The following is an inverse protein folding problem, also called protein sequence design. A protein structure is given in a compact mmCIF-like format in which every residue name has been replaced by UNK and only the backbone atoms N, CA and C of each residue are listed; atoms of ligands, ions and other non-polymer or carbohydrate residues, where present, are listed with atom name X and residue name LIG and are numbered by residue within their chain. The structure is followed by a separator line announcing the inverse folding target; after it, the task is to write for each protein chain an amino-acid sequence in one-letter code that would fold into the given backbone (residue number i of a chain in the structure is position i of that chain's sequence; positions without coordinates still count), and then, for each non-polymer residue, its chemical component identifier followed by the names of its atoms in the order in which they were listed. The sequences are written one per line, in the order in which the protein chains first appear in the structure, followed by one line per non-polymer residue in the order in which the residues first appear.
data_IF_597919395143
#
_entry.id   IF_597919395143
#
_cell.length_a   1.000
_cell.length_b   1.000
_cell.length_c   1.000
_cell.angle_alpha   90.00
_cell.angle_beta   90.00
_cell.angle_gamma   90.00
#
_symmetry.space_group_name_H-M   'P 1'
#
loop_
_entity.id
_entity.type
_entity.pdbx_description
1 polymer ?
#
# COMPACT_ATOMS: atom_id res chain seq x y z
N UNK A 1 12.05 9.17 -20.61
CA UNK A 1 11.32 9.10 -19.21
C UNK A 1 9.70 8.85 -19.48
N UNK A 2 9.05 7.63 -19.29
CA UNK A 2 8.03 7.43 -19.47
C UNK A 2 6.82 8.44 -18.81
N UNK A 3 5.79 8.74 -18.82
CA UNK A 3 5.25 10.07 -18.73
C UNK A 3 4.31 9.58 -17.14
N UNK A 4 4.56 9.80 -15.89
CA UNK A 4 3.50 9.53 -14.82
C UNK A 4 2.79 10.03 -14.50
N UNK A 5 1.81 9.17 -14.88
CA UNK A 5 0.15 10.10 -14.92
C UNK A 5 -0.07 10.30 -13.45
N UNK A 6 -0.03 9.06 -12.23
CA UNK A 6 -0.36 9.40 -10.98
C UNK A 6 0.24 10.86 -10.55
N UNK A 7 1.41 10.88 -10.96
CA UNK A 7 1.93 12.29 -10.45
C UNK A 7 1.15 13.58 -10.65
N UNK A 8 0.43 13.38 -12.13
CA UNK A 8 -0.29 14.58 -12.35
C UNK A 8 -1.79 14.66 -11.81
N UNK A 9 -2.58 13.73 -10.84
CA UNK A 9 -3.47 13.83 -10.17
C UNK A 9 -3.06 13.69 -8.20
N UNK A 10 -2.02 13.70 -8.28
CA UNK A 10 -1.63 13.13 -6.78
C UNK A 10 -2.12 13.53 -5.71
N UNK A 11 -1.95 15.44 -6.08
CA UNK A 11 -3.08 16.58 -4.98
C UNK A 11 -3.96 16.79 -5.35
N UNK A 12 -4.49 15.78 -6.14
CA UNK A 12 -6.07 15.69 -6.90
C UNK A 12 -7.10 14.35 -5.86
N UNK A 13 -6.00 13.77 -6.16
CA UNK A 13 -6.51 12.19 -5.33
C UNK A 13 -6.85 11.76 -3.77
N UNK A 14 -6.32 13.34 -3.09
CA UNK A 14 -6.92 13.24 -1.76
C UNK A 14 -8.19 13.99 -1.94
N UNK A 15 -8.57 14.90 -2.65
CA UNK A 15 -9.92 15.05 -2.86
C UNK A 15 -11.27 14.46 -2.90
N UNK A 16 -10.35 13.22 -4.08
CA UNK A 16 -11.67 12.44 -4.45
C UNK A 16 -11.83 11.24 -3.18
N UNK A 17 -10.62 10.96 -2.31
CA UNK A 17 -10.84 10.15 -1.09
C UNK A 17 -11.23 11.00 0.27
N UNK A 18 -11.33 12.29 0.13
CA UNK A 18 -11.21 12.96 1.70
C UNK A 18 -12.08 12.87 2.34
N UNK A 19 -13.36 12.08 2.23
CA UNK A 19 -14.94 11.55 2.77
C UNK A 19 -14.66 10.35 2.57
N UNK A 20 -13.45 9.34 2.34
CA UNK A 20 -13.36 7.76 2.63
C UNK A 20 -12.44 7.64 3.52
N UNK A 21 -12.79 7.55 4.54
CA UNK A 21 -11.94 6.89 5.55
C UNK A 21 -12.53 5.87 6.62
N UNK A 22 -13.57 5.20 5.89
CA UNK A 22 -13.83 4.40 7.20
C UNK A 22 -13.41 2.86 6.55
N UNK A 23 -12.33 2.73 6.20
CA UNK A 23 -11.81 1.36 5.58
C UNK A 23 -10.36 1.65 6.38
N UNK A 24 -9.81 2.67 6.86
CA UNK A 24 -8.75 3.12 7.63
C UNK A 24 -8.71 2.14 9.11
N UNK A 25 -9.54 2.01 9.40
CA UNK A 25 -10.06 1.29 10.71
C UNK A 25 -10.08 -0.33 10.46
N UNK A 26 -10.31 -0.80 9.61
CA UNK A 26 -10.17 -2.51 9.52
C UNK A 26 -9.03 -2.60 9.31
N UNK A 27 -8.16 -1.79 8.38
CA UNK A 27 -6.83 -2.11 8.70
C UNK A 27 -6.35 -2.18 10.04
N UNK A 28 -6.37 -1.39 10.55
CA UNK A 28 -5.67 -0.40 12.10
C UNK A 28 -5.99 -2.41 13.07
N UNK A 29 -7.44 -2.47 12.54
CA UNK A 29 -7.74 -4.05 13.45
C UNK A 29 -7.33 -4.89 13.43
N UNK A 30 -6.79 -5.34 12.27
CA UNK A 30 -5.80 -6.14 11.47
C UNK A 30 -4.74 -5.79 12.00
N UNK A 31 -3.79 -4.99 12.03
CA UNK A 31 -2.64 -4.52 12.83
C UNK A 31 -2.66 -5.14 14.62
N UNK A 32 -3.68 -5.34 15.66
CA UNK A 32 -4.03 -5.21 16.31
C UNK A 32 -3.72 -6.86 16.62
N UNK A 33 -4.89 -7.67 15.55
CA UNK A 33 -5.04 -8.97 15.58
C UNK A 33 -3.53 -9.64 14.55
N UNK A 34 -2.92 -9.16 13.95
CA UNK A 34 -1.89 -10.34 13.63
C UNK A 34 -0.13 -9.31 13.75
N UNK A 35 -0.26 -8.27 13.77
CA UNK A 35 1.02 -7.82 14.35
C UNK A 35 1.08 -6.44 13.50
N UNK A 36 2.34 -5.47 13.83
CA UNK A 36 2.75 -4.47 13.48
C UNK A 36 3.90 -4.32 12.55
N UNK A 37 4.05 -5.05 11.64
CA UNK A 37 4.79 -5.19 10.64
C UNK A 37 4.23 -4.82 9.43
N UNK A 38 4.07 -4.20 8.31
CA UNK A 38 2.99 -4.10 7.69
C UNK A 38 3.90 -3.41 6.51
N UNK A 39 3.40 -4.09 5.17
CA UNK A 39 3.80 -4.02 3.63
C UNK A 39 2.46 -3.59 2.96
N UNK A 40 2.45 -2.57 2.63
CA UNK A 40 1.45 -1.54 2.09
C UNK A 40 2.17 -1.42 0.29
N UNK A 41 1.13 -2.31 -0.88
CA UNK A 41 1.79 -2.32 -2.17
C UNK A 41 0.61 -1.48 -3.09
N UNK A 42 0.69 -0.44 -3.82
CA UNK A 42 0.28 0.44 -4.22
C UNK A 42 0.05 1.31 -3.21
N UNK A 43 1.01 2.11 -2.17
CA UNK A 43 0.74 2.74 -1.03
C UNK A 43 0.03 4.46 -1.60
N UNK A 44 0.09 4.90 -2.61
CA UNK A 44 -0.33 5.77 -3.29
C UNK A 44 0.00 7.09 -2.13
N UNK A 45 -0.62 8.18 -1.99
CA UNK A 45 -0.58 9.20 -0.95
C UNK A 45 -0.10 8.73 0.75
N UNK A 46 -0.09 7.45 0.66
CA UNK A 46 0.04 7.13 2.31
C UNK A 46 -1.50 7.42 3.15
N UNK A 47 -2.90 7.00 2.40
CA UNK A 47 -4.09 7.51 2.75
C UNK A 47 -4.15 6.30 4.04
N UNK A 48 -4.10 5.00 4.20
CA UNK A 48 -3.71 3.58 4.81
C UNK A 48 -2.45 4.01 5.52
N UNK A 49 -1.41 4.05 5.31
CA UNK A 49 -0.20 3.82 5.99
C UNK A 49 0.12 4.87 7.11
N UNK A 50 -0.54 6.15 6.62
CA UNK A 50 -0.29 7.08 7.90
C UNK A 50 -1.24 6.78 8.94
N UNK A 51 -2.45 6.72 8.62
CA UNK A 51 -3.05 6.17 10.34
C UNK A 51 -2.38 5.06 10.92
N UNK A 52 -1.97 3.63 10.13
CA UNK A 52 -1.45 2.76 10.60
C UNK A 52 -0.40 2.85 11.08
N UNK A 53 0.55 3.86 10.56
CA UNK A 53 1.70 4.51 11.64
C UNK A 53 1.24 5.05 12.82
N UNK A 54 0.20 6.00 12.77
CA UNK A 54 -0.03 6.34 13.87
C UNK A 54 -0.59 5.91 15.46
N UNK A 55 -1.25 4.55 14.79
CA UNK A 55 -1.78 3.87 15.40
C UNK A 55 -0.34 3.22 15.56
N UNK A 56 0.70 3.10 15.77
CA UNK A 56 2.03 2.43 16.16
C UNK A 56 2.52 1.41 15.25
N UNK A 57 1.88 0.98 14.23
CA UNK A 57 2.09 0.37 13.10
C UNK A 57 3.95 0.56 12.48
N UNK A 58 4.57 -0.38 11.81
CA UNK A 58 5.85 -0.29 11.24
C UNK A 58 5.80 -0.17 9.96
N UNK A 59 5.32 0.30 9.15
CA UNK A 59 4.84 0.55 7.74
C UNK A 59 5.41 0.69 6.61
N UNK A 60 5.80 -0.36 5.29
CA UNK A 60 7.13 -0.28 4.32
C UNK A 60 5.64 0.06 3.22
N UNK A 61 5.37 1.02 2.72
CA UNK A 61 5.03 1.50 1.40
C UNK A 61 5.87 0.87 0.42
N UNK A 62 5.19 0.75 -0.64
CA UNK A 62 5.96 0.65 -2.40
C UNK A 62 4.86 1.13 -3.13
N UNK A 63 4.98 2.06 -4.09
CA UNK A 63 4.48 2.57 -5.24
C UNK A 63 5.60 2.66 -6.29
N UNK A 64 5.03 2.77 -7.19
CA UNK A 64 5.69 3.11 -8.85
C UNK A 64 5.59 4.66 -8.84
N UNK A 65 4.85 5.22 -8.49
CA UNK A 65 4.97 7.02 -8.52
C UNK A 65 5.79 7.52 -7.67
N UNK A 66 6.85 7.93 -8.44
CA UNK A 66 7.54 9.23 -7.11
C UNK A 66 7.22 10.07 -6.62
N UNK A 67 6.21 10.97 -7.83
CA UNK A 67 5.12 12.28 -7.09
C UNK A 67 4.01 11.54 -6.08
N UNK A 68 3.06 10.66 -6.21
CA UNK A 68 2.80 9.89 -5.20
C UNK A 68 3.53 9.60 -3.90
N UNK A 69 4.49 8.92 -3.99
CA UNK A 69 5.14 9.05 -2.44
C UNK A 69 6.06 10.25 -2.08
N UNK A 70 6.01 11.72 -2.83
CA UNK A 70 6.25 13.13 -2.37
C UNK A 70 5.36 13.03 -1.62
N UNK A 71 3.73 12.86 -1.99
CA UNK A 71 2.81 13.45 -1.22
C UNK A 71 2.55 12.45 0.25
N UNK A 72 2.45 11.57 0.07
CA UNK A 72 2.62 10.72 1.17
C UNK A 72 4.06 10.81 1.92
N UNK A 73 5.26 11.09 1.87
CA UNK A 73 6.03 11.44 2.86
C UNK A 73 5.21 12.93 3.44
N UNK A 74 5.20 13.58 2.93
CA UNK A 74 4.93 15.15 3.24
C UNK A 74 3.50 14.66 4.32
N UNK A 75 2.68 14.00 4.14
CA UNK A 75 1.43 13.84 4.93
C UNK A 75 1.76 12.98 5.78
N UNK A 76 3.21 11.83 5.77
CA UNK A 76 3.39 11.31 6.81
C UNK A 76 4.24 12.00 7.69
N UNK A 77 4.72 13.09 7.84
CA UNK A 77 4.55 14.11 8.59
C UNK A 77 6.47 13.67 9.81
N UNK A 78 7.26 12.99 9.31
CA UNK A 78 8.11 12.21 9.97
C UNK A 78 7.69 10.98 10.58
N UNK A 79 6.57 10.57 10.69
CA UNK A 79 5.67 9.16 11.12
C UNK A 79 6.75 7.99 10.83
N UNK A 80 6.80 6.72 11.64
CA UNK A 80 7.85 5.63 10.81
C UNK A 80 7.84 4.59 10.01
N UNK A 81 7.36 5.49 8.62
CA UNK A 81 6.99 4.65 7.15
C UNK A 81 8.16 4.84 6.18
N UNK A 82 8.35 3.83 5.95
CA UNK A 82 9.45 3.77 4.89
C UNK A 82 8.86 3.45 3.33
N UNK A 83 9.21 4.52 2.34
CA UNK A 83 8.90 4.82 1.48
C UNK A 83 9.75 4.13 0.27
N UNK A 84 9.64 3.05 -0.59
CA UNK A 84 9.59 2.67 -1.96
C UNK A 84 9.57 2.94 -3.24
N UNK A 85 10.41 3.49 -4.17
CA UNK A 85 9.88 3.47 -5.56
C UNK A 85 10.09 1.99 -5.65
N UNK A 86 9.06 1.44 -6.79
CA UNK A 86 9.14 0.38 -6.82
C UNK A 86 7.58 -0.71 -8.03
N UNK A 87 7.99 -1.49 -8.35
CA UNK A 87 7.17 -2.12 -9.38
C UNK A 87 6.72 -2.88 -8.03
N UNK A 88 5.38 -3.68 -7.67
CA UNK A 88 4.62 -4.21 -6.93
C UNK A 88 4.88 -5.89 -7.16
N UNK A 89 4.84 -5.98 -8.90
CA UNK A 89 5.13 -7.47 -9.60
C UNK A 89 6.45 -7.95 -9.22
N UNK A 90 7.52 -7.12 -9.17
CA UNK A 90 8.75 -7.51 -8.78
C UNK A 90 9.94 -7.77 -7.87
N UNK A 91 9.15 -6.10 -6.34
CA UNK A 91 10.05 -5.71 -5.64
C UNK A 91 10.42 -6.53 -4.84
N UNK A 92 11.77 -6.67 -4.10
CA UNK A 92 12.28 -7.38 -3.42
C UNK A 92 12.91 -6.44 -2.10
N UNK A 93 11.94 -6.69 -1.06
CA UNK A 93 11.89 -6.05 0.02
C UNK A 93 13.32 -7.29 0.98
N UNK A 94 13.88 -6.49 2.45
CA UNK A 94 14.86 -7.01 3.66
C UNK A 94 13.71 -7.23 4.46
N UNK A 95 13.58 -8.53 4.97
CA UNK A 95 12.96 -8.77 5.58
C UNK A 95 11.60 -9.28 5.51
N UNK A 96 10.49 -9.77 6.48
CA UNK A 96 9.27 -10.24 6.56
C UNK A 96 8.30 -9.67 7.29
N UNK A 97 7.17 -9.72 6.72
CA UNK A 97 6.09 -8.81 7.45
C UNK A 97 4.50 -9.92 8.00
N UNK A 98 4.09 -8.87 8.88
CA UNK A 98 3.05 -9.67 9.81
C UNK A 98 1.78 -9.32 9.00
N UNK A 99 1.44 -8.76 8.26
CA UNK A 99 0.49 -8.04 7.40
C UNK A 99 0.83 -7.55 6.06
N UNK A 100 0.39 -8.06 4.77
CA UNK A 100 0.90 -7.39 3.97
C UNK A 100 -0.96 -7.00 2.74
N UNK A 101 -1.07 -5.49 2.61
CA UNK A 101 -1.93 -5.21 2.11
C UNK A 101 -1.86 -4.43 0.68
N UNK A 102 -3.07 -4.81 0.24
CA UNK A 102 -3.24 -4.01 -1.21
C UNK A 102 -4.40 -3.05 -1.23
N UNK A 103 -4.59 -1.97 -0.58
CA UNK A 103 -5.73 -1.45 -0.70
C UNK A 103 -6.74 -0.78 -1.98
N UNK A 104 -7.71 -0.61 -1.55
CA UNK A 104 -8.34 0.24 -2.73
C UNK A 104 -8.15 0.04 -4.41
N UNK A 105 -8.86 -1.21 -4.51
CA UNK A 105 -8.06 -2.18 -5.75
C UNK A 105 -6.84 -1.94 -6.51
N UNK A 106 -6.14 -1.89 -5.31
CA UNK A 106 -4.65 -1.55 -6.49
C UNK A 106 -4.64 -2.71 -7.38
N UNK A 107 -4.31 -3.88 -6.74
CA UNK A 107 -4.56 -5.03 -8.20
C UNK A 107 -5.13 -5.31 -9.32
N UNK A 108 -5.90 -4.04 -8.95
CA UNK A 108 -7.11 -3.98 -9.95
C UNK A 108 -6.26 -3.13 -11.50
N UNK A 109 -5.06 -2.68 -11.58
CA UNK A 109 -4.45 -1.95 -12.32
C UNK A 109 -3.53 -2.55 -12.95
N UNK A 110 -3.55 -3.71 -12.84
CA UNK A 110 -2.68 -5.01 -13.62
C UNK A 110 -3.46 -5.23 -14.97
N UNK A 111 -2.14 -4.97 -16.06
CA UNK A 111 -3.00 -5.15 -17.30
C UNK A 111 -3.11 -6.78 -17.64
N UNK A 112 -2.38 -7.88 -17.23
CA UNK A 112 -2.72 -8.99 -17.52
C UNK A 112 -2.83 -10.10 -16.42
N UNK A 113 -3.50 -11.10 -16.47
CA UNK A 113 -3.70 -12.09 -15.45
C UNK A 113 -2.19 -12.47 -14.47
N UNK A 114 -1.22 -12.18 -15.82
CA UNK A 114 0.36 -12.69 -15.07
C UNK A 114 1.00 -11.75 -14.06
N UNK A 115 0.36 -10.86 -14.26
CA UNK A 115 0.62 -9.12 -13.69
C UNK A 115 0.17 -9.15 -12.38
N UNK A 116 -1.01 -9.62 -12.19
CA UNK A 116 -1.85 -9.90 -10.77
C UNK A 116 -1.36 -11.20 -9.96
N UNK A 117 -0.95 -11.90 -10.80
CA UNK A 117 -0.29 -13.32 -10.15
C UNK A 117 1.11 -12.85 -9.70
N UNK A 118 1.80 -12.21 -10.28
CA UNK A 118 2.81 -11.57 -9.98
C UNK A 118 3.14 -10.69 -8.41
N UNK A 119 1.86 -10.19 -8.60
CA UNK A 119 1.65 -9.23 -7.60
C UNK A 119 1.51 -9.74 -6.12
N UNK A 120 0.79 -11.29 -6.23
CA UNK A 120 0.53 -12.03 -5.29
C UNK A 120 1.36 -12.91 -5.26
N UNK A 121 2.62 -13.15 -5.96
CA UNK A 121 3.56 -13.66 -5.68
C UNK A 121 4.35 -13.10 -4.54
N UNK A 122 4.51 -11.60 -4.95
CA UNK A 122 5.69 -11.09 -4.45
C UNK A 122 4.73 -10.71 -2.82
N UNK A 123 3.02 -10.51 -2.19
CA UNK A 123 3.13 -10.31 -1.19
C UNK A 123 3.20 -11.39 -0.38
N UNK A 124 3.35 -12.84 -1.23
CA UNK A 124 3.53 -14.10 -0.64
C UNK A 124 4.65 -14.42 0.05
N UNK A 125 5.61 -13.57 -0.99
CA UNK A 125 6.91 -13.66 -0.44
C UNK A 125 7.90 -12.61 0.59
N UNK A 126 6.63 -11.99 0.95
CA UNK A 126 7.07 -10.94 1.97
C UNK A 126 6.73 -11.17 2.86
N UNK A 127 5.50 -12.29 3.42
CA UNK A 127 5.11 -12.72 4.13
C UNK A 127 5.81 -13.73 5.56
N UNK A 128 5.77 -13.17 6.03
CA UNK A 128 6.20 -13.58 7.79
C UNK A 128 5.53 -15.51 7.82
N UNK A 129 5.79 -15.98 8.67
CA UNK A 129 5.48 -17.37 9.09
C UNK A 129 4.08 -17.17 9.55
N UNK A 130 2.96 -17.41 9.71
CA UNK A 130 1.62 -17.22 9.79
C UNK A 130 0.97 -15.80 10.22
N UNK A 131 1.55 -14.96 9.05
CA UNK A 131 1.35 -13.57 8.84
C UNK A 131 0.26 -13.31 7.53
N UNK A 132 -0.16 -12.95 7.14
CA UNK A 132 -1.48 -12.42 6.55
C UNK A 132 -1.48 -11.61 5.12
N UNK A 133 -2.15 -12.18 4.24
CA UNK A 133 -2.28 -11.14 2.83
C UNK A 133 -3.65 -10.48 2.53
N UNK A 134 -3.91 -9.65 2.73
CA UNK A 134 -5.20 -8.87 2.50
C UNK A 134 -5.19 -8.33 1.15
N UNK A 135 -6.67 -8.52 0.35
CA UNK A 135 -6.49 -7.96 -1.23
C UNK A 135 -8.03 -7.25 -1.06
N UNK A 136 -7.90 -5.70 -1.56
CA UNK A 136 -9.67 -5.00 -1.96
C UNK A 136 -9.39 -5.02 -3.44
N UNK A 137 -11.00 -5.54 -3.48
CA UNK A 137 -11.27 -5.63 -5.02
C UNK A 137 -12.64 -5.36 -5.32
N UNK A 138 -12.72 -4.29 -6.02
CA UNK A 138 -14.01 -3.83 -6.35
C UNK A 138 -14.95 -5.03 -7.00
N UNK A 139 -16.21 -5.46 -6.48
CA UNK A 139 -16.92 -6.47 -6.75
C UNK A 139 -17.50 -5.62 -8.49
N UNK A 140 -17.47 -6.70 -9.15
CA UNK A 140 -18.21 -6.85 -10.67
C UNK A 140 -19.94 -6.71 -10.10
N UNK A 141 -20.09 -5.55 -10.72
CA UNK A 141 -21.86 -5.09 -10.49
C UNK A 141 -22.46 -5.90 -11.71
#
# INVERSE_FOLDING_TARGET
MERDPFAEIAEFYDLDFEDFHDDASFYERLVELHGQRVLELGIGTGRIATPLAEAGAKVTGVDVSAGMLEVARERAGGLPITFVEGDIRAVKLRGKFDIVIAPLGTLQHMETPSDFVAALETMARHLAEGGIAVIDVESPV
#
